data_IF_761776344347
#
_entry.id   IF_761776344347
#
_cell.length_a   1.000
_cell.length_b   1.000
_cell.length_c   1.000
_cell.angle_alpha   90.00
_cell.angle_beta   90.00
_cell.angle_gamma   90.00
#
_symmetry.space_group_name_H-M   'P 1'
#
loop_
_entity.id
_entity.type
_entity.pdbx_description
1 polymer ?
#
# COMPACT_ATOMS: atom_id res chain seq x y z
N UNK A 1 12.66 -17.12 0.66
CA UNK A 1 12.50 -15.52 1.55
C UNK A 1 11.04 -15.09 2.26
N UNK A 2 10.84 -15.61 3.47
CA UNK A 2 11.55 -14.65 4.45
C UNK A 2 10.22 -14.72 5.19
N UNK A 3 8.95 -15.08 5.05
CA UNK A 3 8.20 -14.87 6.04
C UNK A 3 8.11 -15.04 7.47
N UNK A 4 8.24 -14.08 8.37
CA UNK A 4 8.57 -13.61 9.82
C UNK A 4 7.16 -14.11 10.40
N UNK A 5 6.42 -14.89 10.58
CA UNK A 5 5.25 -15.84 10.77
C UNK A 5 4.46 -15.17 11.34
N UNK A 6 3.06 -14.96 10.59
CA UNK A 6 2.29 -13.74 11.08
C UNK A 6 2.59 -12.01 10.87
N UNK A 7 3.44 -11.73 10.21
CA UNK A 7 3.66 -10.56 9.69
C UNK A 7 3.87 -10.09 8.18
N UNK A 8 2.47 -10.60 7.23
CA UNK A 8 2.43 -10.11 6.23
C UNK A 8 2.63 -9.01 5.67
N UNK A 9 4.18 -8.44 4.59
CA UNK A 9 4.18 -7.34 4.38
C UNK A 9 3.51 -6.80 3.49
N UNK A 10 2.99 -5.63 3.37
CA UNK A 10 2.08 -4.75 2.58
C UNK A 10 2.81 -4.90 1.33
N UNK A 11 1.94 -5.43 0.40
CA UNK A 11 2.40 -5.08 -0.81
C UNK A 11 1.88 -3.61 -1.75
N UNK A 12 2.33 -3.30 -2.69
CA UNK A 12 1.90 -1.89 -3.01
C UNK A 12 0.79 -2.59 -4.07
N UNK A 13 -0.24 -1.44 -4.11
CA UNK A 13 -1.67 -2.00 -4.80
C UNK A 13 -1.27 -1.52 -6.54
N UNK A 14 -1.43 -2.42 -6.81
CA UNK A 14 -1.34 -2.60 -8.57
C UNK A 14 -1.75 -1.63 -9.48
N UNK A 15 -0.79 -0.30 -9.91
CA UNK A 15 -1.55 0.64 -10.92
C UNK A 15 -2.67 -0.16 -12.07
N UNK A 16 -2.10 -1.37 -12.13
CA UNK A 16 -3.44 -2.14 -13.45
C UNK A 16 -5.28 -1.95 -12.47
N UNK A 17 -5.17 -2.02 -11.26
CA UNK A 17 -6.10 -2.82 -10.22
C UNK A 17 -6.85 -0.81 -10.32
N UNK A 18 -6.23 0.38 -10.29
CA UNK A 18 -6.74 1.57 -9.99
C UNK A 18 -7.53 2.28 -11.10
N UNK A 19 -6.76 1.70 -12.33
CA UNK A 19 -7.23 1.68 -14.23
C UNK A 19 -8.45 1.56 -13.78
N UNK A 20 -8.25 -0.05 -13.69
CA UNK A 20 -9.32 -0.67 -13.85
C UNK A 20 -10.59 0.06 -13.10
N UNK A 21 -10.65 0.40 -11.92
CA UNK A 21 -11.48 1.45 -10.82
C UNK A 21 -12.04 2.50 -11.67
N UNK A 22 -11.03 2.85 -12.01
CA UNK A 22 -11.18 4.10 -12.62
C UNK A 22 -12.18 4.09 -14.19
N UNK A 23 -11.91 3.03 -14.96
CA UNK A 23 -12.78 2.71 -16.04
C UNK A 23 -14.45 2.39 -15.35
N UNK A 24 -14.19 1.72 -14.21
CA UNK A 24 -15.60 1.24 -13.83
C UNK A 24 -16.35 2.54 -13.66
N UNK A 25 -15.92 3.20 -12.95
CA UNK A 25 -16.30 4.48 -12.73
C UNK A 25 -16.50 5.64 -13.16
N UNK A 26 -16.05 5.70 -14.58
CA UNK A 26 -16.65 6.55 -15.77
C UNK A 26 -15.13 7.28 -15.71
N UNK A 27 -14.49 7.31 -14.33
CA UNK A 27 -13.47 8.72 -14.93
C UNK A 27 -12.58 8.61 -15.55
N UNK A 28 -12.21 9.86 -16.61
CA UNK A 28 -11.26 10.24 -17.48
C UNK A 28 -10.79 11.30 -17.64
N UNK A 29 -9.69 11.37 -18.41
CA UNK A 29 -8.79 12.86 -18.58
C UNK A 29 -8.39 13.03 -17.08
N UNK A 30 -8.13 14.15 -16.59
CA UNK A 30 -7.25 15.04 -15.14
C UNK A 30 -8.04 14.21 -14.06
N UNK A 31 -8.94 13.78 -14.40
CA UNK A 31 -9.91 12.90 -12.90
C UNK A 31 -9.10 11.91 -12.99
N UNK A 32 -9.02 10.97 -14.01
CA UNK A 32 -8.24 9.78 -13.88
C UNK A 32 -7.26 9.82 -13.29
N UNK A 33 -6.34 11.10 -13.88
CA UNK A 33 -4.51 11.38 -13.74
C UNK A 33 -4.84 11.42 -11.89
N UNK A 34 -5.47 12.63 -11.35
CA UNK A 34 -5.53 12.95 -10.16
C UNK A 34 -5.85 11.62 -9.24
N UNK A 35 -6.94 11.27 -9.40
CA UNK A 35 -7.09 9.85 -8.71
C UNK A 35 -5.91 8.79 -8.38
N UNK A 36 -5.91 8.20 -9.69
CA UNK A 36 -4.17 7.99 -10.29
C UNK A 36 -2.95 7.99 -8.86
N UNK A 37 -2.48 9.74 -9.14
CA UNK A 37 -1.57 9.90 -8.20
C UNK A 37 -1.80 9.92 -6.92
N UNK A 38 -2.86 10.62 -6.45
CA UNK A 38 -3.85 10.65 -4.94
C UNK A 38 -3.57 8.81 -4.34
N UNK A 39 -3.89 7.95 -4.72
CA UNK A 39 -4.07 6.50 -4.44
C UNK A 39 -2.57 6.11 -4.58
N UNK A 40 -1.50 6.66 -5.11
CA UNK A 40 -0.06 6.23 -5.05
C UNK A 40 0.54 6.76 -3.98
N UNK A 41 0.26 7.96 -3.86
CA UNK A 41 0.71 8.56 -2.55
C UNK A 41 0.20 8.24 -1.70
N UNK A 42 -0.89 7.59 -1.22
CA UNK A 42 -1.74 7.18 0.06
C UNK A 42 -1.19 5.57 0.05
N UNK A 43 -0.78 5.16 -0.99
CA UNK A 43 -0.63 3.55 -0.89
C UNK A 43 1.00 3.40 -0.31
N UNK A 44 1.66 4.85 -0.83
CA UNK A 44 3.07 4.43 -0.67
C UNK A 44 3.27 4.55 0.83
N UNK A 45 2.13 6.24 1.61
CA UNK A 45 2.08 6.48 2.55
C UNK A 45 1.59 5.13 4.10
N UNK A 46 0.84 4.23 3.32
CA UNK A 46 0.15 3.14 4.75
C UNK A 46 1.58 1.83 4.47
N UNK A 47 2.26 1.48 3.42
CA UNK A 47 3.01 1.01 3.46
C UNK A 47 4.04 1.39 4.47
N UNK A 48 4.95 2.11 4.34
CA UNK A 48 5.99 2.98 5.20
C UNK A 48 5.37 2.49 6.51
N UNK A 49 4.07 3.58 7.08
CA UNK A 49 3.47 3.33 8.28
C UNK A 49 3.20 1.83 8.60
N UNK A 50 2.86 1.02 7.87
CA UNK A 50 2.65 -0.12 8.03
C UNK A 50 4.71 -1.02 8.37
N UNK A 51 5.57 -0.67 7.52
CA UNK A 51 6.85 -1.36 7.67
C UNK A 51 7.32 -0.60 8.64
N UNK A 52 7.00 0.76 9.30
CA UNK A 52 7.72 0.75 10.82
C UNK A 52 7.12 0.54 11.76
N UNK A 53 5.41 0.10 12.02
CA UNK A 53 4.88 -0.74 12.45
C UNK A 53 5.55 -2.43 13.13
N UNK A 54 5.64 -3.30 11.78
CA UNK A 54 6.33 -4.27 12.07
C UNK A 54 7.61 -4.38 12.33
N UNK A 55 8.43 -3.16 12.04
CA UNK A 55 9.75 -3.03 13.03
C UNK A 55 9.31 -2.73 14.23
N UNK A 56 8.67 -1.95 14.78
CA UNK A 56 8.17 -1.56 16.26
C UNK A 56 7.74 -3.37 17.05
N UNK A 57 7.35 -3.55 16.48
CA UNK A 57 6.30 -5.23 16.76
C UNK A 57 7.62 -6.26 16.53
N UNK A 58 8.37 -5.96 16.05
CA UNK A 58 9.87 -7.16 15.85
C UNK A 58 10.63 -6.36 17.23
N UNK A 59 10.84 -5.22 17.21
CA UNK A 59 11.72 -4.85 18.40
C UNK A 59 11.00 -4.83 20.00
N UNK A 60 9.59 -4.88 19.91
CA UNK A 60 9.01 -5.40 21.30
C UNK A 60 9.51 -6.64 21.64
N UNK A 61 8.89 -7.57 20.30
CA UNK A 61 8.60 -9.59 20.37
C UNK A 61 10.65 -10.30 20.79
N UNK A 62 11.62 -9.45 19.94
CA UNK A 62 12.36 -9.81 20.50
C UNK A 62 13.80 -9.39 21.67
N UNK A 63 12.77 -8.19 22.20
CA UNK A 63 13.29 -8.19 23.82
C UNK A 63 13.19 -8.58 25.03
N UNK A 64 12.29 -9.48 24.67
CA UNK A 64 11.69 -10.58 25.43
C UNK A 64 12.68 -12.35 25.60
#
# INVERSE_FOLDING_TARGET
MGAIRGFTKPQPLPYRAIQEWCDRNRLNGENREFVVECVSILDRTYISLRNDQIKQDLETAFRK
#
